data_IF_820338419404
#
_entry.id   IF_820338419404
#
_cell.length_a   1.000
_cell.length_b   1.000
_cell.length_c   1.000
_cell.angle_alpha   90.00
_cell.angle_beta   90.00
_cell.angle_gamma   90.00
#
_symmetry.space_group_name_H-M   'P 1'
#
loop_
_entity.id
_entity.type
_entity.pdbx_description
1 polymer ?
#
# COMPACT_ATOMS: atom_id res chain seq x y z
N UNK A 1 -10.49 -41.74 25.75
CA UNK A 1 -11.60 -41.08 25.03
C UNK A 1 -10.96 -39.29 25.01
N UNK A 2 -9.98 -39.24 26.44
CA UNK A 2 -9.49 -37.98 26.67
C UNK A 2 -8.58 -37.13 25.53
N UNK A 3 -7.87 -38.10 25.12
CA UNK A 3 -6.64 -38.20 23.92
C UNK A 3 -7.17 -37.20 22.30
N UNK A 4 -8.45 -38.05 22.26
CA UNK A 4 -9.11 -37.13 20.92
C UNK A 4 -9.67 -35.91 21.25
N UNK A 5 -10.08 -34.98 22.25
CA UNK A 5 -10.73 -34.02 22.54
C UNK A 5 -9.42 -33.02 22.86
N UNK A 6 -8.19 -33.24 23.15
CA UNK A 6 -7.26 -32.60 23.12
C UNK A 6 -6.48 -32.13 21.75
N UNK A 7 -6.84 -33.51 20.84
CA UNK A 7 -5.96 -33.20 19.61
C UNK A 7 -7.17 -32.19 19.15
N UNK A 8 -8.68 -32.14 19.04
CA UNK A 8 -9.51 -31.60 18.79
C UNK A 8 -9.32 -29.76 19.40
N UNK A 9 -9.31 -29.74 20.42
CA UNK A 9 -9.11 -28.37 21.38
C UNK A 9 -7.45 -27.74 20.61
N UNK A 10 -6.49 -28.38 19.96
CA UNK A 10 -5.27 -27.71 19.32
C UNK A 10 -5.44 -27.24 17.97
N UNK A 11 -6.15 -28.21 17.51
CA UNK A 11 -6.54 -27.88 16.02
C UNK A 11 -7.79 -26.89 15.73
N UNK A 12 -8.93 -26.70 16.83
CA UNK A 12 -9.40 -25.31 17.03
C UNK A 12 -8.55 -24.19 17.40
N UNK A 13 -7.44 -24.03 18.03
CA UNK A 13 -6.44 -22.99 18.68
C UNK A 13 -5.56 -22.69 17.27
N UNK A 14 -5.28 -23.37 16.05
CA UNK A 14 -4.87 -23.15 14.72
C UNK A 14 -5.46 -22.50 13.73
N UNK A 15 -7.15 -22.09 13.91
CA UNK A 15 -8.16 -21.27 13.00
C UNK A 15 -7.73 -20.47 12.67
N UNK A 16 -6.97 -19.67 11.84
CA UNK A 16 -5.99 -18.80 11.20
C UNK A 16 -7.16 -18.25 10.14
N UNK A 17 -7.93 -16.78 10.65
CA UNK A 17 -8.35 -16.09 9.30
C UNK A 17 -7.54 -16.18 8.17
N UNK A 18 -8.07 -16.67 7.12
CA UNK A 18 -7.73 -16.78 5.93
C UNK A 18 -8.02 -15.40 5.43
N UNK A 19 -6.56 -14.67 5.42
CA UNK A 19 -7.06 -13.23 4.57
C UNK A 19 -7.02 -13.59 2.92
N UNK A 20 -8.19 -13.59 2.02
CA UNK A 20 -8.13 -13.45 0.95
C UNK A 20 -6.83 -12.98 0.19
N UNK A 21 -6.19 -13.53 -0.80
CA UNK A 21 -5.14 -12.82 -2.11
C UNK A 21 -5.65 -12.34 -3.50
N UNK A 22 -5.71 -11.29 -3.49
CA UNK A 22 -6.29 -10.45 -4.99
C UNK A 22 -4.76 -10.46 -5.65
N UNK A 23 -5.25 -11.05 -7.01
CA UNK A 23 -3.70 -11.17 -7.91
C UNK A 23 -3.00 -10.33 -8.28
N UNK A 24 -3.69 -9.07 -8.04
CA UNK A 24 -2.82 -8.05 -8.19
C UNK A 24 -1.66 -7.52 -7.23
N UNK A 25 -1.92 -8.45 -6.00
CA UNK A 25 -0.54 -8.42 -5.10
C UNK A 25 0.68 -9.38 -5.84
N UNK A 26 0.51 -10.14 -6.28
CA UNK A 26 1.36 -11.08 -7.19
C UNK A 26 2.38 -10.52 -8.07
N UNK A 27 1.97 -9.31 -8.70
CA UNK A 27 2.46 -8.16 -9.32
C UNK A 27 3.54 -7.40 -8.45
N UNK A 28 2.77 -7.12 -7.55
CA UNK A 28 4.14 -6.46 -5.98
C UNK A 28 5.16 -6.88 -6.24
N UNK A 29 4.93 -8.22 -5.68
CA UNK A 29 5.34 -9.39 -5.01
C UNK A 29 6.69 -9.87 -6.13
N UNK A 30 6.67 -9.84 -7.21
CA UNK A 30 7.37 -10.44 -8.21
C UNK A 30 8.59 -9.69 -8.70
N UNK A 31 8.33 -8.05 -8.39
CA UNK A 31 9.47 -7.16 -8.19
C UNK A 31 10.08 -6.43 -7.08
N UNK A 32 11.19 -7.33 -6.75
CA UNK A 32 12.11 -6.51 -5.93
C UNK A 32 13.06 -5.76 -6.15
N UNK A 33 13.24 -4.59 -5.95
CA UNK A 33 14.84 -3.46 -6.13
C UNK A 33 16.17 -4.05 -5.10
N UNK A 34 17.14 -4.03 -5.65
CA UNK A 34 18.30 -4.29 -5.66
C UNK A 34 18.26 -3.18 -3.81
N UNK A 35 18.12 -3.66 -2.88
CA UNK A 35 18.33 -3.43 -1.44
C UNK A 35 19.69 -3.23 -0.63
N UNK A 36 20.81 -2.82 -1.20
CA UNK A 36 22.25 -3.08 -0.13
C UNK A 36 22.48 -2.59 1.37
N UNK A 37 23.31 -2.60 1.59
CA UNK A 37 23.93 -1.99 2.54
C UNK A 37 23.81 0.06 2.03
N UNK A 38 24.48 1.19 2.53
CA UNK A 38 24.99 2.02 2.12
C UNK A 38 26.52 2.15 1.42
N UNK A 39 27.15 1.49 1.69
CA UNK A 39 28.33 0.48 0.76
C UNK A 39 28.00 0.34 -0.80
N UNK A 40 26.70 -0.78 -0.40
CA UNK A 40 26.17 -1.55 -1.87
C UNK A 40 25.74 -0.16 -2.80
N UNK A 41 24.91 0.47 -2.03
CA UNK A 41 23.91 1.48 -3.04
C UNK A 41 24.87 2.60 -3.53
N UNK A 42 25.97 2.67 -3.08
CA UNK A 42 26.97 4.10 -3.27
C UNK A 42 27.47 3.36 -4.82
N UNK A 43 27.78 2.05 -4.65
CA UNK A 43 28.53 1.50 -5.79
C UNK A 43 27.60 0.75 -6.95
N UNK A 44 26.12 1.57 -6.89
CA UNK A 44 25.68 0.89 -7.63
C UNK A 44 24.71 -0.10 -7.44
N UNK A 45 24.53 -1.03 -6.76
CA UNK A 45 23.79 -2.39 -6.45
C UNK A 45 25.20 -3.58 -6.45
N UNK A 46 26.27 -3.55 -6.75
CA UNK A 46 26.62 -4.82 -6.94
C UNK A 46 27.22 -5.39 -6.59
N UNK A 47 26.34 -6.35 -5.49
CA UNK A 47 26.40 -6.87 -4.27
C UNK A 47 27.52 -8.75 -4.55
N UNK A 48 27.42 -8.92 -5.76
CA UNK A 48 27.58 -10.43 -6.10
C UNK A 48 28.82 -10.71 -5.87
N UNK A 49 29.66 -9.59 -6.21
CA UNK A 49 31.53 -9.63 -6.36
C UNK A 49 32.17 -9.32 -5.01
N UNK A 50 31.13 -8.15 -4.87
CA UNK A 50 32.06 -7.46 -3.60
C UNK A 50 31.77 -8.06 -1.84
N UNK A 51 32.65 -8.78 -1.71
CA UNK A 51 32.78 -9.38 -0.25
C UNK A 51 32.69 -8.93 0.98
N UNK A 52 32.57 -8.89 2.05
CA UNK A 52 32.40 -8.33 3.56
C UNK A 52 31.83 -6.90 3.86
N UNK A 53 30.40 -7.49 3.54
CA UNK A 53 29.18 -6.21 3.22
C UNK A 53 27.94 -7.60 3.57
N UNK A 54 27.31 -6.92 4.69
CA UNK A 54 26.05 -7.24 5.17
C UNK A 54 25.03 -8.09 4.81
N UNK A 55 24.99 -7.17 3.34
CA UNK A 55 24.28 -7.40 2.11
C UNK A 55 24.17 -8.88 1.38
N UNK A 56 25.82 -9.17 2.05
CA UNK A 56 26.08 -10.45 1.41
C UNK A 56 25.08 -11.31 1.71
N UNK A 57 24.87 -11.62 3.17
CA UNK A 57 23.65 -12.57 3.52
C UNK A 57 22.62 -12.62 3.09
N UNK A 58 22.14 -11.59 1.82
CA UNK A 58 20.65 -12.11 1.33
C UNK A 58 21.27 -12.39 -0.31
N UNK A 59 22.04 -12.13 -0.95
CA UNK A 59 22.95 -12.30 -2.26
C UNK A 59 23.62 -13.35 -2.41
N UNK A 60 24.70 -13.11 -1.78
CA UNK A 60 26.12 -14.14 -2.14
C UNK A 60 26.83 -14.86 -0.56
N UNK A 61 26.05 -15.18 -0.31
CA UNK A 61 26.67 -15.81 1.63
C UNK A 61 27.75 -15.94 1.74
N UNK A 62 28.67 -16.44 0.58
CA UNK A 62 29.99 -16.66 0.80
C UNK A 62 30.41 -15.13 0.91
N UNK A 63 30.57 -14.14 0.18
CA UNK A 63 31.00 -12.85 0.30
C UNK A 63 30.92 -13.00 2.32
N UNK A 64 29.86 -13.54 3.08
CA UNK A 64 30.51 -12.99 4.95
C UNK A 64 31.89 -13.30 5.17
N UNK A 65 32.26 -14.56 4.44
CA UNK A 65 33.67 -15.13 4.64
C UNK A 65 34.83 -14.32 4.38
N UNK A 66 34.20 -12.84 4.13
CA UNK A 66 35.81 -11.67 4.08
C UNK A 66 35.89 -11.06 5.31
N UNK A 67 34.37 -11.25 6.72
CA UNK A 67 34.25 -10.39 7.73
C UNK A 67 35.93 -11.19 8.69
N UNK A 68 36.31 -10.25 8.84
CA UNK A 68 37.39 -10.86 10.08
C UNK A 68 37.45 -10.28 11.56
N UNK A 69 36.44 -9.37 11.48
CA UNK A 69 35.61 -9.29 12.79
C UNK A 69 34.42 -8.81 12.67
N UNK A 70 34.01 -9.05 14.04
CA UNK A 70 33.00 -8.85 14.35
C UNK A 70 32.19 -7.18 14.43
N UNK A 71 31.08 -7.29 13.60
CA UNK A 71 30.76 -5.63 13.36
C UNK A 71 29.29 -5.97 13.62
N UNK A 72 28.84 -4.59 14.01
CA UNK A 72 27.48 -3.77 14.00
C UNK A 72 27.29 -3.17 12.69
N UNK A 73 26.45 -3.41 12.08
CA UNK A 73 25.90 -3.07 10.77
C UNK A 73 24.68 -2.13 10.72
N UNK A 74 24.61 -1.11 10.43
CA UNK A 74 23.22 -0.12 10.34
C UNK A 74 23.18 0.84 9.36
N UNK A 75 22.71 0.73 8.09
CA UNK A 75 21.93 1.52 7.07
C UNK A 75 20.79 2.24 7.14
N UNK A 76 20.64 3.36 7.61
CA UNK A 76 19.42 4.17 7.55
C UNK A 76 19.43 4.68 6.25
N UNK A 77 18.03 4.80 5.91
CA UNK A 77 18.29 5.42 4.17
C UNK A 77 16.85 6.54 4.67
N UNK A 78 16.60 7.11 3.26
CA UNK A 78 15.48 8.21 3.16
C UNK A 78 15.10 8.24 1.60
N UNK A 79 13.77 8.14 1.81
CA UNK A 79 13.22 7.57 0.08
C UNK A 79 13.01 8.53 -0.21
N UNK A 80 12.68 9.62 -0.97
CA UNK A 80 11.76 10.67 -1.38
C UNK A 80 11.07 9.73 -2.78
N UNK A 81 9.41 10.08 -2.49
CA UNK A 81 8.86 9.33 -4.15
C UNK A 81 7.54 10.85 -4.68
N UNK A 82 7.91 11.24 -5.77
CA UNK A 82 7.08 12.13 -6.03
C UNK A 82 6.33 11.70 -7.89
N UNK A 83 5.17 11.54 -6.74
CA UNK A 83 3.81 11.00 -7.90
C UNK A 83 3.25 12.68 -8.46
N UNK A 84 3.42 11.78 -10.42
CA UNK A 84 2.46 12.86 -11.18
C UNK A 84 1.67 12.16 -11.54
N UNK A 85 0.02 13.02 -11.51
CA UNK A 85 -0.84 12.10 -11.97
C UNK A 85 -1.62 13.34 -12.37
N UNK A 86 -2.43 12.92 -14.01
CA UNK A 86 -3.42 13.58 -14.67
C UNK A 86 -4.65 13.34 -14.31
N UNK A 87 -5.43 14.07 -13.88
CA UNK A 87 -6.97 14.03 -13.90
C UNK A 87 -7.70 15.01 -14.62
N UNK A 88 -8.39 14.65 -16.02
CA UNK A 88 -9.00 15.84 -16.76
C UNK A 88 -8.10 16.97 -17.20
N UNK A 89 -7.35 16.72 -17.81
CA UNK A 89 -6.44 17.97 -18.14
C UNK A 89 -5.52 18.46 -16.91
N UNK A 90 -6.01 18.45 -15.99
CA UNK A 90 -5.55 19.13 -14.46
C UNK A 90 -4.16 18.16 -13.62
N UNK A 91 -2.87 18.06 -14.22
CA UNK A 91 -1.88 17.99 -13.70
C UNK A 91 -1.60 18.02 -11.84
N UNK A 92 -1.54 17.07 -10.80
CA UNK A 92 -1.44 16.79 -9.58
C UNK A 92 -0.24 16.17 -9.24
N UNK A 93 0.88 17.26 -8.13
CA UNK A 93 2.01 16.31 -8.18
C UNK A 93 1.76 15.94 -6.68
N UNK A 94 2.12 14.79 -6.05
CA UNK A 94 1.98 14.51 -4.66
C UNK A 94 3.40 13.49 -4.03
N UNK A 95 4.15 14.22 -2.70
CA UNK A 95 5.45 13.95 -2.80
C UNK A 95 5.15 13.24 -1.63
N UNK A 96 6.00 11.78 -1.38
CA UNK A 96 5.92 11.13 0.29
C UNK A 96 7.43 11.13 0.05
N UNK A 97 8.00 11.36 1.54
CA UNK A 97 9.00 10.98 1.81
C UNK A 97 9.45 9.93 2.69
N UNK A 98 9.69 9.44 3.48
CA UNK A 98 9.84 8.56 4.27
C UNK A 98 11.28 8.01 4.70
N UNK A 99 11.42 7.72 6.22
CA UNK A 99 12.39 7.15 6.30
C UNK A 99 12.75 5.55 6.18
N UNK A 100 13.66 4.98 5.99
CA UNK A 100 14.09 3.38 5.45
C UNK A 100 15.34 2.92 6.35
N UNK A 101 15.40 1.80 6.54
CA UNK A 101 16.41 1.06 7.67
C UNK A 101 16.51 0.13 6.02
N UNK A 102 17.75 0.02 5.46
CA UNK A 102 18.53 -0.95 4.61
C UNK A 102 18.93 -2.23 5.77
N UNK A 103 19.72 -2.87 5.04
CA UNK A 103 20.31 -4.16 5.90
C UNK A 103 20.84 -3.61 7.04
N UNK A 104 20.54 -4.34 7.67
CA UNK A 104 21.11 -4.15 9.54
C UNK A 104 21.37 -5.46 10.13
N UNK A 105 21.91 -5.36 10.74
CA UNK A 105 22.17 -6.53 11.64
C UNK A 105 23.36 -6.46 12.64
N UNK A 106 23.90 -8.21 12.76
CA UNK A 106 24.78 -8.33 13.30
C UNK A 106 25.68 -9.52 12.74
N UNK A 107 27.45 -9.38 12.48
CA UNK A 107 27.77 -10.15 11.93
C UNK A 107 29.03 -10.54 12.51
N UNK A 108 29.91 -11.89 13.24
CA UNK A 108 30.48 -12.33 13.72
C UNK A 108 31.59 -13.06 12.61
N UNK A 109 33.02 -12.65 13.43
CA UNK A 109 33.89 -13.27 12.65
C UNK A 109 34.48 -14.51 14.01
N UNK A 110 35.07 -15.41 13.67
CA UNK A 110 35.18 -16.00 14.34
C UNK A 110 36.90 -16.51 13.93
N UNK A 111 37.93 -17.08 14.46
CA UNK A 111 38.82 -17.08 14.01
C UNK A 111 38.94 -18.31 13.64
N UNK A 112 39.69 -19.27 12.59
CA UNK A 112 39.73 -20.57 12.46
C UNK A 112 41.20 -20.99 12.84
N UNK A 113 41.03 -22.51 12.54
CA UNK A 113 42.37 -22.87 12.70
C UNK A 113 42.66 -23.95 11.65
N UNK A 114 43.86 -24.38 11.12
CA UNK A 114 43.97 -25.16 10.28
C UNK A 114 43.58 -24.41 8.90
N UNK A 115 43.28 -24.95 7.87
CA UNK A 115 43.45 -24.76 6.61
C UNK A 115 41.61 -23.73 6.53
N UNK A 116 41.12 -24.02 7.24
CA UNK A 116 39.74 -22.77 7.50
C UNK A 116 40.10 -21.64 8.43
N UNK A 117 40.62 -20.67 7.59
CA UNK A 117 41.38 -19.22 8.08
C UNK A 117 40.43 -18.64 9.48
N UNK A 118 39.06 -18.54 8.65
CA UNK A 118 38.22 -17.96 9.30
C UNK A 118 36.67 -18.19 8.91
N UNK A 119 35.98 -18.03 9.72
CA UNK A 119 34.25 -18.55 9.91
C UNK A 119 33.16 -17.31 10.41
N UNK A 120 32.46 -16.87 9.46
CA UNK A 120 31.66 -15.92 9.90
C UNK A 120 29.91 -16.29 9.88
N UNK A 121 29.40 -15.74 10.75
CA UNK A 121 27.87 -16.26 11.02
C UNK A 121 27.61 -14.62 11.23
N UNK A 122 26.05 -13.88 10.77
CA UNK A 122 25.43 -12.98 10.53
C UNK A 122 23.88 -13.26 10.87
N UNK A 123 23.33 -12.24 11.62
CA UNK A 123 22.13 -12.17 11.57
C UNK A 123 21.62 -10.64 10.71
N UNK A 124 21.08 -10.94 9.95
CA UNK A 124 20.61 -9.49 9.27
C UNK A 124 18.92 -9.45 9.27
N UNK A 125 18.65 -8.37 9.40
CA UNK A 125 17.33 -7.87 8.71
C UNK A 125 17.21 -6.75 7.65
N UNK A 126 16.90 -7.10 6.39
CA UNK A 126 16.43 -6.30 5.05
C UNK A 126 14.84 -6.34 4.91
N UNK A 127 14.69 -4.64 3.88
CA UNK A 127 13.54 -4.48 4.14
C UNK A 127 13.44 -4.38 2.52
N UNK A 128 13.44 -5.67 1.73
CA UNK A 128 13.18 -5.98 0.03
C UNK A 128 12.37 -4.91 -0.58
N UNK A 129 11.24 -4.71 -0.21
CA UNK A 129 10.31 -3.73 -0.77
C UNK A 129 9.49 -2.88 -0.09
N UNK A 130 9.48 -1.93 -0.20
CA UNK A 130 8.58 -0.64 0.46
C UNK A 130 7.55 -0.26 -0.48
N UNK A 131 6.05 0.00 -0.21
CA UNK A 131 5.15 -0.16 -0.92
C UNK A 131 4.27 1.23 -0.15
N UNK A 132 5.30 2.26 0.47
CA UNK A 132 4.65 3.32 1.16
C UNK A 132 4.51 4.06 -0.48
N UNK A 133 3.19 4.58 -0.57
CA UNK A 133 3.02 5.32 -1.50
C UNK A 133 1.74 6.28 -1.33
N UNK A 134 2.00 7.49 -2.09
CA UNK A 134 0.62 8.13 -1.76
C UNK A 134 0.31 8.79 -3.25
N UNK A 135 -0.76 8.65 -3.71
CA UNK A 135 -1.10 8.95 -4.80
C UNK A 135 -2.37 10.01 -4.83
N UNK A 136 -2.25 11.12 -5.58
CA UNK A 136 -3.58 12.10 -5.73
C UNK A 136 -3.83 12.26 -6.91
N UNK A 137 -5.35 12.19 -7.04
CA UNK A 137 -5.94 13.07 -8.26
C UNK A 137 -6.37 14.35 -7.90
N UNK A 138 -6.81 15.53 -8.60
CA UNK A 138 -7.40 15.95 -8.22
C UNK A 138 -7.55 17.27 -9.97
N UNK A 139 -9.03 17.76 -10.01
CA UNK A 139 -9.30 18.24 -11.09
C UNK A 139 -11.24 18.30 -10.93
N UNK A 140 -11.58 19.78 -12.07
CA UNK A 140 -12.99 19.73 -12.24
C UNK A 140 -13.14 18.91 -13.02
N UNK A 141 -14.66 17.92 -12.37
CA UNK A 141 -15.41 17.47 -13.11
C UNK A 141 -16.72 17.99 -14.07
N UNK A 142 -17.37 18.09 -15.36
CA UNK A 142 -18.14 18.73 -15.81
C UNK A 142 -19.17 17.83 -15.82
N UNK A 143 -19.40 16.42 -15.56
CA UNK A 143 -19.69 15.28 -16.44
C UNK A 143 -20.69 14.56 -15.30
N UNK A 144 -20.17 13.99 -14.40
CA UNK A 144 -20.62 13.24 -13.17
C UNK A 144 -20.36 13.53 -11.54
N UNK A 145 -21.21 13.16 -10.73
CA UNK A 145 -20.85 13.06 -8.91
C UNK A 145 -20.40 11.20 -8.76
N UNK A 146 -19.85 11.31 -7.61
CA UNK A 146 -19.88 10.30 -6.66
C UNK A 146 -21.36 9.34 -6.34
N UNK A 147 -21.87 10.80 -6.29
CA UNK A 147 -23.60 9.82 -5.86
C UNK A 147 -24.33 10.06 -7.19
N UNK A 148 -23.59 9.94 -7.96
CA UNK A 148 -24.65 9.84 -9.57
C UNK A 148 -25.14 8.67 -9.82
N UNK A 149 -24.53 7.52 -9.56
CA UNK A 149 -24.72 6.14 -9.97
C UNK A 149 -25.94 5.84 -8.64
N UNK A 150 -25.92 6.27 -7.40
CA UNK A 150 -26.99 6.61 -6.64
C UNK A 150 -28.14 6.86 -7.07
N UNK A 151 -28.39 8.23 -7.60
CA UNK A 151 -29.09 9.09 -8.42
C UNK A 151 -30.01 8.26 -9.49
N UNK A 152 -29.31 7.80 -10.76
CA UNK A 152 -29.45 6.99 -11.43
C UNK A 152 -30.04 5.70 -11.59
N UNK A 153 -29.45 4.41 -10.25
CA UNK A 153 -29.95 3.52 -10.23
C UNK A 153 -31.92 4.32 -9.35
N UNK A 154 -31.92 5.19 -8.43
CA UNK A 154 -32.72 5.77 -8.21
C UNK A 154 -34.24 6.06 -9.07
N UNK A 155 -33.80 6.69 -10.09
CA UNK A 155 -34.30 6.93 -11.33
C UNK A 155 -35.06 5.84 -11.61
N UNK A 156 -33.97 5.02 -12.13
CA UNK A 156 -33.84 3.52 -13.00
C UNK A 156 -35.04 2.84 -11.98
N UNK A 157 -35.21 2.93 -10.98
CA UNK A 157 -36.05 2.15 -9.63
C UNK A 157 -37.43 2.61 -10.47
N UNK A 158 -38.08 3.69 -11.02
CA UNK A 158 -38.95 3.97 -10.74
C UNK A 158 -40.42 4.19 -9.89
N UNK A 159 -39.53 4.22 -8.64
CA UNK A 159 -40.22 4.09 -7.42
C UNK A 159 -39.89 5.51 -6.69
N UNK A 160 -40.96 5.55 -5.83
CA UNK A 160 -41.37 6.85 -5.17
C UNK A 160 -40.17 6.71 -3.57
N UNK A 161 -39.37 7.67 -3.15
CA UNK A 161 -38.51 7.54 -2.26
C UNK A 161 -38.88 6.61 -0.69
N UNK A 162 -40.45 7.03 -0.65
CA UNK A 162 -40.97 6.24 0.97
C UNK A 162 -40.86 4.36 0.41
N UNK A 163 -41.23 3.92 -1.03
CA UNK A 163 -41.12 3.11 -1.29
C UNK A 163 -39.60 2.05 -1.12
N UNK A 164 -38.72 3.04 -1.75
CA UNK A 164 -37.35 2.88 -1.80
C UNK A 164 -36.70 2.53 -0.23
N UNK A 165 -37.47 3.60 0.49
CA UNK A 165 -36.78 3.46 1.62
C UNK A 165 -37.75 2.45 3.05
N UNK A 166 -38.57 1.84 1.93
CA UNK A 166 -39.01 0.36 3.32
C UNK A 166 -38.27 -0.55 2.90
N UNK A 167 -38.98 -1.79 3.51
CA UNK A 167 -38.02 -2.78 3.91
C UNK A 167 -37.84 -3.85 2.86
N UNK A 168 -37.99 -3.66 2.34
CA UNK A 168 -38.01 -3.98 0.30
C UNK A 168 -36.43 -4.35 -0.01
N UNK A 169 -36.24 -5.14 -1.16
CA UNK A 169 -34.66 -5.29 -1.76
C UNK A 169 -34.75 -4.69 -3.36
N UNK A 170 -35.41 -3.35 -3.57
CA UNK A 170 -36.19 -2.67 -4.61
C UNK A 170 -35.01 -1.85 -4.99
N UNK A 171 -34.03 -1.07 -3.94
CA UNK A 171 -32.30 -0.77 -4.86
C UNK A 171 -31.48 -1.76 -4.04
N UNK A 172 -30.13 -1.09 -4.17
CA UNK A 172 -29.18 -1.03 -3.75
C UNK A 172 -29.12 -0.60 -1.96
N UNK A 173 -27.87 -1.17 -1.17
CA UNK A 173 -28.09 -1.18 -0.14
C UNK A 173 -26.93 0.94 -0.03
N UNK A 174 -26.43 0.95 -0.82
CA UNK A 174 -25.83 2.49 -1.25
C UNK A 174 -26.42 3.32 -1.41
N UNK A 175 -27.68 2.85 -2.73
CA UNK A 175 -28.70 3.60 -2.72
C UNK A 175 -29.90 4.13 -1.52
N UNK A 176 -30.18 2.83 -0.63
CA UNK A 176 -30.51 3.71 0.30
C UNK A 176 -29.93 4.62 1.21
N UNK A 177 -28.58 4.11 1.69
CA UNK A 177 -28.19 5.11 2.35
C UNK A 177 -27.51 6.46 1.75
N UNK A 178 -27.74 6.55 0.50
CA UNK A 178 -27.43 7.98 -0.19
C UNK A 178 -28.86 8.53 -0.52
N UNK A 179 -30.32 7.92 -0.07
CA UNK A 179 -31.25 9.31 -0.11
C UNK A 179 -31.33 9.45 1.56
N UNK A 180 -30.57 7.81 2.21
CA UNK A 180 -31.36 8.44 4.46
C UNK A 180 -30.37 9.70 4.42
N UNK A 181 -29.28 9.64 3.77
CA UNK A 181 -27.99 10.99 4.28
C UNK A 181 -27.99 12.03 3.28
N UNK A 182 -29.44 12.37 2.60
CA UNK A 182 -29.81 13.39 1.57
C UNK A 182 -28.61 13.42 0.40
N UNK A 183 -27.58 12.79 0.24
CA UNK A 183 -26.92 12.60 -0.92
C UNK A 183 -27.81 12.36 -2.44
N UNK A 184 -28.31 11.64 -2.85
CA UNK A 184 -28.91 11.88 -3.80
C UNK A 184 -30.53 12.45 -3.09
N UNK A 185 -31.47 13.19 -4.19
CA UNK A 185 -32.61 13.75 -3.42
C UNK A 185 -33.65 13.92 -5.07
N UNK A 186 -34.68 14.40 -5.06
CA UNK A 186 -35.89 14.27 -6.21
C UNK A 186 -35.74 16.47 -6.46
N UNK A 187 -35.79 16.19 -7.83
CA UNK A 187 -35.85 17.88 -7.69
C UNK A 187 -36.92 17.67 -9.08
N UNK A 188 -37.76 19.23 -8.92
CA UNK A 188 -38.86 19.22 -10.34
C UNK A 188 -38.15 20.58 -11.00
N UNK A 189 -37.90 19.90 -12.06
CA UNK A 189 -37.23 21.36 -12.69
C UNK A 189 -38.19 21.48 -14.24
N UNK A 190 -38.71 23.15 -14.20
CA UNK A 190 -39.49 23.35 -15.29
C UNK A 190 -41.20 23.00 -15.60
N UNK A 191 -41.57 22.26 -14.38
CA UNK A 191 -43.05 21.64 -13.86
C UNK A 191 -43.22 20.33 -14.94
N UNK A 192 -41.91 19.78 -15.01
CA UNK A 192 -41.62 18.17 -14.78
C UNK A 192 -42.04 17.34 -13.96
N UNK A 193 -42.25 15.61 -14.12
CA UNK A 193 -42.08 15.06 -13.04
C UNK A 193 -40.63 15.05 -11.96
N UNK A 194 -40.90 14.87 -10.88
CA UNK A 194 -39.78 14.80 -9.70
C UNK A 194 -39.00 13.86 -10.52
N UNK A 195 -37.76 14.44 -10.83
CA UNK A 195 -36.46 13.47 -11.14
C UNK A 195 -35.50 13.12 -10.44
N UNK A 196 -34.57 12.16 -9.74
CA UNK A 196 -34.09 11.87 -8.71
C UNK A 196 -32.40 12.48 -8.93
N UNK A 197 -31.60 13.26 -8.62
CA UNK A 197 -30.68 14.27 -8.64
C UNK A 197 -29.47 13.71 -7.66
N UNK A 198 -28.01 13.73 -7.92
CA UNK A 198 -27.33 14.54 -6.70
C UNK A 198 -27.27 15.62 -6.21
N UNK A 199 -26.96 15.41 -5.08
CA UNK A 199 -27.06 16.65 -4.12
C UNK A 199 -25.94 17.41 -4.80
N UNK A 200 -24.67 16.93 -5.06
CA UNK A 200 -23.45 18.15 -5.24
C UNK A 200 -23.91 18.72 -6.98
N UNK A 201 -24.95 18.12 -7.47
CA UNK A 201 -25.10 18.62 -9.00
C UNK A 201 -26.44 20.02 -9.23
N UNK A 202 -26.80 19.59 -7.41
CA UNK A 202 -28.44 20.62 -7.28
C UNK A 202 -27.84 21.65 -7.57
N UNK A 203 -26.88 22.01 -6.52
CA UNK A 203 -27.05 24.10 -7.39
C UNK A 203 -26.79 24.78 -8.12
N UNK A 204 -25.79 23.79 -8.89
CA UNK A 204 -25.14 24.35 -10.65
C UNK A 204 -27.08 23.87 -11.47
N UNK A 205 -27.39 22.72 -11.28
CA UNK A 205 -28.80 22.66 -11.92
C UNK A 205 -29.87 23.50 -11.31
N UNK A 206 -30.03 24.23 -10.62
CA UNK A 206 -31.13 25.29 -10.33
C UNK A 206 -30.38 26.76 -10.96
N UNK A 207 -29.45 26.89 -11.05
CA UNK A 207 -29.15 28.04 -10.97
C UNK A 207 -28.87 28.37 -12.77
N UNK A 208 -28.67 27.22 -13.42
CA UNK A 208 -28.17 27.01 -14.69
C UNK A 208 -26.68 27.25 -15.08
N UNK A 209 -26.06 26.84 -14.12
CA UNK A 209 -24.82 27.42 -14.47
C UNK A 209 -24.09 26.02 -14.72
N UNK A 210 -22.98 26.02 -15.21
CA UNK A 210 -21.99 25.10 -15.71
C UNK A 210 -21.85 24.25 -14.88
N UNK A 211 -22.35 22.85 -14.64
CA UNK A 211 -21.93 21.99 -14.14
C UNK A 211 -20.19 21.85 -13.65
N UNK A 212 -19.81 22.23 -12.89
CA UNK A 212 -18.15 22.23 -12.61
C UNK A 212 -18.38 21.77 -11.41
N UNK A 213 -17.45 20.61 -11.07
CA UNK A 213 -17.60 19.86 -9.28
C UNK A 213 -15.78 19.69 -9.37
N UNK A 214 -15.11 20.04 -8.23
CA UNK A 214 -13.77 19.79 -7.78
C UNK A 214 -13.81 18.49 -7.57
N UNK A 215 -13.10 17.74 -8.00
CA UNK A 215 -13.19 16.15 -7.55
C UNK A 215 -11.90 16.19 -7.03
N UNK A 216 -11.76 15.24 -5.99
CA UNK A 216 -10.21 14.91 -5.50
C UNK A 216 -10.17 13.26 -4.62
N UNK A 217 -9.27 12.42 -5.42
CA UNK A 217 -9.20 11.29 -4.84
C UNK A 217 -7.31 10.90 -4.41
N UNK A 218 -7.19 10.13 -3.58
CA UNK A 218 -6.22 10.09 -2.82
C UNK A 218 -6.15 8.54 -2.19
N UNK A 219 -4.74 7.66 -3.28
CA UNK A 219 -4.52 6.49 -3.37
C UNK A 219 -3.25 6.75 -2.34
N UNK A 220 -3.41 6.44 -0.47
CA UNK A 220 -2.60 5.84 -0.04
C UNK A 220 -2.15 4.35 0.25
N UNK A 221 -0.99 3.81 -0.49
CA UNK A 221 -0.51 2.59 0.16
C UNK A 221 0.65 2.56 1.34
N UNK A 222 0.12 1.79 2.20
CA UNK A 222 1.85 1.67 2.88
C UNK A 222 2.15 0.01 3.02
N UNK A 223 3.01 0.00 3.53
CA UNK A 223 3.45 -2.03 3.53
C UNK A 223 5.13 -2.08 3.23
N UNK A 224 5.68 -3.12 3.51
CA UNK A 224 6.71 -3.39 2.66
C UNK A 224 6.59 -5.43 3.05
N UNK A 225 7.73 -5.57 2.19
CA UNK A 225 8.72 -6.72 2.81
C UNK A 225 9.61 -6.74 3.27
N UNK A 226 9.59 -7.29 4.92
CA UNK A 226 10.90 -7.63 5.91
C UNK A 226 11.47 -9.36 5.52
N UNK A 227 12.88 -9.09 5.35
CA UNK A 227 13.15 -10.37 5.37
C UNK A 227 14.55 -10.63 6.62
N UNK A 228 14.27 -11.72 7.30
CA UNK A 228 14.90 -11.72 8.44
C UNK A 228 16.28 -12.99 8.10
N UNK A 229 17.40 -12.94 7.75
CA UNK A 229 18.70 -13.61 7.58
C UNK A 229 19.57 -13.96 8.18
N UNK A 230 19.44 -15.88 8.32
CA UNK A 230 20.66 -15.97 8.97
C UNK A 230 21.80 -16.64 8.15
N UNK A 231 23.00 -15.76 8.13
CA UNK A 231 23.72 -16.66 7.06
C UNK A 231 25.07 -16.74 7.91
N UNK A 232 26.01 -18.48 7.37
CA UNK A 232 27.14 -18.99 7.80
C UNK A 232 28.37 -18.88 6.70
N UNK A 233 29.41 -18.39 6.97
CA UNK A 233 30.22 -18.90 6.18
C UNK A 233 31.35 -19.32 6.17
N UNK A 234 32.87 -19.50 5.50
CA UNK A 234 34.12 -20.15 5.72
C UNK A 234 34.83 -19.68 4.72
N UNK A 235 36.09 -19.12 4.84
CA UNK A 235 37.26 -18.77 4.07
C UNK A 235 38.51 -20.05 4.85
N UNK A 236 38.89 -20.77 3.61
CA UNK A 236 39.65 -22.03 3.31
C UNK A 236 40.84 -21.15 2.62
N UNK A 237 42.10 -21.09 3.77
CA UNK A 237 43.26 -20.32 2.71
C UNK A 237 43.34 -19.59 2.05
N UNK A 238 42.38 -18.48 2.16
CA UNK A 238 42.16 -17.52 1.30
C UNK A 238 41.97 -17.30 -0.23
N UNK A 239 41.68 -18.93 -0.49
CA UNK A 239 41.26 -19.19 -2.07
C UNK A 239 39.82 -19.38 -2.23
N UNK A 240 40.09 -20.15 -1.36
CA UNK A 240 38.03 -20.98 -1.42
C UNK A 240 37.21 -20.37 -0.74
N UNK A 241 36.01 -19.85 -0.68
CA UNK A 241 34.78 -19.35 0.26
C UNK A 241 33.68 -19.86 -0.42
N UNK A 242 33.16 -20.51 0.89
CA UNK A 242 32.01 -21.20 0.65
C UNK A 242 30.81 -20.25 1.69
N UNK A 243 29.45 -20.48 1.85
CA UNK A 243 28.88 -19.57 2.49
C UNK A 243 27.25 -20.18 2.26
N UNK A 244 26.37 -19.66 3.01
CA UNK A 244 25.28 -20.26 2.64
C UNK A 244 23.97 -19.69 3.70
N UNK A 245 23.26 -19.31 3.51
CA UNK A 245 21.65 -18.57 4.25
C UNK A 245 20.36 -19.10 4.05
N UNK A 246 19.56 -18.68 5.40
CA UNK A 246 18.48 -19.12 5.18
C UNK A 246 17.64 -17.76 6.13
N UNK A 247 16.74 -17.57 4.88
CA UNK A 247 15.61 -16.25 5.00
C UNK A 247 14.47 -16.45 5.25
N UNK A 248 13.60 -15.78 6.40
CA UNK A 248 12.56 -15.80 6.11
C UNK A 248 11.68 -14.34 5.97
N UNK A 249 10.75 -14.63 5.29
CA UNK A 249 9.95 -13.28 4.48
C UNK A 249 8.83 -13.06 5.29
N UNK A 250 8.79 -11.78 5.93
CA UNK A 250 7.66 -11.13 6.63
C UNK A 250 7.00 -10.44 5.54
N UNK A 251 5.58 -10.47 5.00
CA UNK A 251 4.99 -9.60 4.36
C UNK A 251 4.24 -8.99 5.48
N UNK A 252 4.01 -7.30 4.88
CA UNK A 252 2.90 -6.63 5.76
C UNK A 252 2.54 -5.63 4.32
N UNK A 253 1.47 -5.72 3.59
CA UNK A 253 0.75 -4.54 2.89
C UNK A 253 -0.67 -4.01 3.50
N UNK A 254 -0.45 -2.54 3.67
CA UNK A 254 -1.80 -1.75 4.31
C UNK A 254 -2.35 -1.24 3.17
N UNK A 255 -3.55 -0.99 2.65
CA UNK A 255 -4.45 0.10 1.68
C UNK A 255 -5.30 0.68 2.52
N UNK A 256 -5.12 2.09 3.36
CA UNK A 256 -6.25 2.58 3.50
C UNK A 256 -7.16 3.68 2.58
N UNK A 257 -7.62 2.92 1.73
CA UNK A 257 -8.42 3.45 1.26
C UNK A 257 -8.98 4.93 1.00
N UNK A 258 -8.20 6.16 1.27
CA UNK A 258 -9.05 7.41 1.73
C UNK A 258 -9.82 7.94 0.85
N UNK A 259 -11.31 8.33 1.83
CA UNK A 259 -11.97 8.30 0.50
C UNK A 259 -12.22 9.83 0.01
N UNK A 260 -12.77 10.00 -1.26
CA UNK A 260 -13.22 10.99 -2.18
C UNK A 260 -13.93 11.69 -1.17
N UNK A 261 -12.90 13.47 -1.25
CA UNK A 261 -13.62 14.43 -0.58
C UNK A 261 -14.39 15.69 -1.77
N UNK A 262 -15.48 15.48 -2.39
CA UNK A 262 -16.00 16.78 -2.96
C UNK A 262 -16.49 17.67 -1.98
N UNK A 263 -15.36 18.95 -2.19
CA UNK A 263 -15.83 20.52 -1.60
C UNK A 263 -16.18 21.55 -2.75
N UNK A 264 -17.93 21.16 -2.25
CA UNK A 264 -18.59 22.09 -2.64
C UNK A 264 -18.29 23.60 -1.93
N UNK A 265 -17.64 24.12 -3.07
CA UNK A 265 -17.54 25.78 -2.20
C UNK A 265 -18.41 26.47 -2.33
N UNK A 266 -19.22 26.55 -2.00
CA UNK A 266 -20.72 27.64 -1.37
C UNK A 266 -19.95 28.83 -1.46
N UNK A 267 -19.81 29.45 -2.29
CA UNK A 267 -19.57 31.23 -3.13
C UNK A 267 -21.15 31.95 -2.25
N UNK A 268 -20.94 31.97 -1.38
CA UNK A 268 -21.68 32.63 -0.34
C UNK A 268 -21.95 34.20 -0.85
N UNK A 269 -21.98 34.64 -1.97
CA UNK A 269 -22.59 35.75 -2.05
C UNK A 269 -23.34 36.68 -1.68
N UNK A 270 -23.09 37.09 -0.46
CA UNK A 270 -23.76 37.94 0.59
C UNK A 270 -24.26 39.24 -0.73
N UNK A 271 -25.56 39.34 -1.12
CA UNK A 271 -25.24 40.55 -1.48
C UNK A 271 -25.96 41.75 -0.41
N UNK A 272 -25.15 42.10 -0.03
CA UNK A 272 -25.65 43.41 1.34
C UNK A 272 -26.94 44.29 0.18
N UNK A 273 -27.70 44.84 0.80
CA UNK A 273 -28.62 45.38 0.38
C UNK A 273 -28.50 46.36 -0.77
#
# INVERSE_FOLDING_TARGET
>A
MMKKQILTTVLSLFSVALFAQIPEDVLKYSWGPVNGTARTNAIGGAMGSLGGDLSATFTNPAGLAFYRTSDLVVSPGFFSLNNKSAFRGTNTGQGNSAFNLGPSGFVGGLSGRGAWLNKTFSFAVNRTANFNNKIRYSGQNDFSSFAEQYAAEAAYSGLSIGQMLGNGNEVSLGTKMALYSYLVDTVTLGGQSPDFISRAMYGNLKNGDPLLLNQSHTIETSGGITELALGFAGNRSDKFYIGGSIGIHTFRTFRPLRHCSIRILKVLLFRVA
#
